data_IF_520325918543
#
_entry.id   IF_520325918543
#
_cell.length_a   1.000
_cell.length_b   1.000
_cell.length_c   1.000
_cell.angle_alpha   90.00
_cell.angle_beta   90.00
_cell.angle_gamma   90.00
#
_symmetry.space_group_name_H-M   'P 1'
#
loop_
_entity.id
_entity.type
_entity.pdbx_description
1 polymer ?
#
# COMPACT_ATOMS: atom_id res chain seq x y z
N UNK A 1 -0.74 0.72 11.09
CA UNK A 1 0.38 0.62 9.85
C UNK A 1 1.51 0.35 10.27
N UNK A 2 1.42 -1.16 10.08
CA UNK A 2 2.36 -2.09 10.58
C UNK A 2 3.67 -1.57 10.27
N UNK A 3 4.52 -1.94 9.21
CA UNK A 3 5.85 -1.20 9.09
C UNK A 3 6.37 0.23 10.04
N UNK A 4 5.26 1.29 10.07
CA UNK A 4 5.57 2.61 10.85
C UNK A 4 5.49 2.44 12.10
N UNK A 5 4.75 1.43 13.05
CA UNK A 5 5.07 1.24 13.97
C UNK A 5 5.98 0.06 14.17
N UNK A 6 6.48 -0.91 13.63
CA UNK A 6 7.87 -1.63 13.67
C UNK A 6 9.32 -0.64 13.46
N UNK A 7 9.37 0.04 12.60
CA UNK A 7 10.27 1.19 12.73
C UNK A 7 10.19 1.73 13.73
N UNK A 8 9.28 2.40 14.51
CA UNK A 8 9.29 3.31 16.05
C UNK A 8 9.61 2.23 17.19
N UNK A 9 9.47 1.24 17.60
CA UNK A 9 9.71 -0.23 18.17
C UNK A 9 11.12 -0.29 18.13
N UNK A 10 11.61 -0.24 16.82
CA UNK A 10 13.36 -0.53 16.38
C UNK A 10 13.94 0.72 16.88
N UNK A 11 13.48 1.97 16.80
CA UNK A 11 14.13 3.45 16.96
C UNK A 11 14.06 2.87 18.92
N UNK A 12 12.88 3.06 19.19
CA UNK A 12 12.20 2.83 20.75
C UNK A 12 13.81 2.08 21.22
N UNK A 13 13.73 0.95 20.75
CA UNK A 13 14.67 0.04 21.29
C UNK A 13 16.15 -0.25 21.04
N UNK A 14 16.55 0.98 20.15
CA UNK A 14 18.32 1.38 19.77
C UNK A 14 18.58 2.84 20.23
N UNK A 15 17.51 3.43 20.78
CA UNK A 15 17.35 4.59 21.13
C UNK A 15 17.83 5.64 20.18
N UNK A 16 17.48 5.59 18.60
CA UNK A 16 17.59 5.95 17.73
C UNK A 16 16.43 7.31 17.39
N UNK A 17 17.40 8.01 16.66
CA UNK A 17 16.01 9.26 16.29
C UNK A 17 15.19 8.57 15.55
N UNK A 18 14.12 8.68 15.28
CA UNK A 18 13.11 8.50 14.50
C UNK A 18 13.00 9.00 13.49
N UNK A 19 12.99 10.14 13.56
CA UNK A 19 13.09 11.05 11.98
C UNK A 19 14.10 10.81 11.06
N UNK A 20 15.36 10.72 11.87
CA UNK A 20 16.73 10.54 11.09
C UNK A 20 16.38 9.15 10.23
N UNK A 21 15.86 7.96 11.01
CA UNK A 21 15.71 6.62 10.27
C UNK A 21 14.67 6.85 9.53
N UNK A 22 13.49 7.14 9.44
CA UNK A 22 12.48 7.39 8.62
C UNK A 22 13.38 8.26 7.57
N UNK A 23 13.82 9.50 7.41
CA UNK A 23 14.79 9.84 6.16
C UNK A 23 15.51 9.03 5.19
N UNK A 24 16.24 8.19 6.27
CA UNK A 24 17.29 7.30 5.25
C UNK A 24 16.61 5.93 4.88
N UNK A 25 15.37 5.78 4.91
CA UNK A 25 14.21 4.34 4.67
C UNK A 25 13.92 4.18 3.27
N UNK A 26 14.23 3.22 2.67
CA UNK A 26 13.02 3.17 1.30
C UNK A 26 12.25 2.27 1.44
N UNK A 27 10.79 2.30 1.17
CA UNK A 27 9.70 1.09 1.31
C UNK A 27 9.66 0.53 0.33
N UNK A 28 9.20 -0.38 0.29
CA UNK A 28 8.82 -1.70 -0.84
C UNK A 28 7.42 -2.32 -0.48
N UNK A 29 6.86 -1.79 -1.66
CA UNK A 29 5.35 -2.35 -0.95
C UNK A 29 4.89 -3.24 -2.82
N UNK A 30 4.08 -3.98 -2.60
CA UNK A 30 3.24 -4.65 -3.64
C UNK A 30 2.53 -4.20 -4.42
N UNK A 31 1.76 -2.94 -3.53
CA UNK A 31 0.72 -1.98 -4.48
C UNK A 31 0.54 -0.82 -4.06
N UNK A 32 0.28 0.07 -4.97
CA UNK A 32 0.70 1.54 -4.49
C UNK A 32 -0.49 2.14 -3.29
N UNK A 33 0.38 2.75 -2.39
CA UNK A 33 0.00 3.28 -1.40
C UNK A 33 -1.24 4.43 -1.82
N UNK A 34 -2.25 3.96 -0.67
CA UNK A 34 -3.41 4.75 -0.42
C UNK A 34 -3.04 5.96 0.06
N UNK A 35 -4.42 6.85 -0.20
CA UNK A 35 -4.46 7.99 0.26
C UNK A 35 -4.02 8.42 1.82
N UNK A 36 -4.61 7.39 2.38
CA UNK A 36 -3.81 7.59 3.73
C UNK A 36 -2.39 7.57 4.58
N UNK A 37 -2.28 6.29 3.57
CA UNK A 37 -0.76 5.57 3.42
C UNK A 37 0.54 6.74 2.74
N UNK A 38 -0.12 7.20 1.57
CA UNK A 38 0.91 7.94 0.74
C UNK A 38 0.81 9.18 2.08
N UNK A 39 -0.08 9.91 2.57
CA UNK A 39 -0.13 11.16 3.32
C UNK A 39 0.88 10.87 4.90
N UNK A 40 0.90 9.38 5.31
CA UNK A 40 1.70 9.73 6.20
C UNK A 40 3.18 9.25 5.98
N UNK A 41 3.02 8.67 4.99
CA UNK A 41 4.67 8.47 4.12
C UNK A 41 5.38 10.09 3.96
N UNK A 42 4.68 10.64 3.01
CA UNK A 42 4.98 12.20 2.92
C UNK A 42 5.25 13.14 4.39
N UNK A 43 4.41 12.81 5.13
CA UNK A 43 4.53 13.58 6.63
C UNK A 43 6.09 13.57 7.01
N UNK A 44 5.89 11.48 6.78
CA UNK A 44 7.55 11.42 7.86
C UNK A 44 8.74 11.57 6.70
N UNK A 45 8.54 12.07 5.61
CA UNK A 45 9.49 12.52 4.72
C UNK A 45 10.27 11.20 4.28
N UNK A 46 9.57 9.77 4.27
CA UNK A 46 10.65 8.82 3.65
C UNK A 46 11.01 9.18 1.92
N UNK A 47 11.88 9.39 1.51
CA UNK A 47 12.47 9.60 0.71
C UNK A 47 12.22 8.93 -0.97
N UNK A 48 11.82 7.34 -0.92
CA UNK A 48 11.95 6.29 -1.70
C UNK A 48 10.94 4.94 -1.29
N UNK A 49 10.19 5.25 -2.32
CA UNK A 49 8.79 4.54 -2.63
C UNK A 49 8.93 3.41 -3.75
N UNK A 50 8.73 2.29 -3.28
CA UNK A 50 9.13 1.60 -4.59
C UNK A 50 7.84 0.20 -4.62
N UNK A 51 7.13 0.20 -5.76
CA UNK A 51 5.92 0.10 -5.91
C UNK A 51 5.58 -1.15 -6.98
N UNK A 52 4.66 -1.91 -6.85
CA UNK A 52 4.60 -3.29 -7.95
C UNK A 52 3.28 -2.29 -8.66
N UNK A 53 1.82 -2.87 -8.67
CA UNK A 53 0.88 -2.66 -8.96
C UNK A 53 0.35 -1.00 -8.69
N UNK A 54 -0.91 -0.40 -9.86
CA UNK A 54 -1.34 0.44 -9.12
C UNK A 54 -2.43 0.06 -8.09
N UNK A 55 -3.16 1.39 -7.21
CA UNK A 55 -3.85 0.86 -6.48
C UNK A 55 -5.15 1.47 -7.19
N UNK A 56 -6.34 0.80 -7.99
CA UNK A 56 -7.07 1.48 -8.93
C UNK A 56 -8.07 1.84 -7.91
N UNK A 57 -8.57 1.67 -6.51
CA UNK A 57 -9.60 2.09 -5.64
C UNK A 57 -9.34 3.52 -5.18
N UNK A 58 -8.24 3.44 -4.61
CA UNK A 58 -7.91 4.21 -3.40
C UNK A 58 -6.22 4.96 -3.34
N UNK A 59 -5.55 4.75 -4.52
CA UNK A 59 -3.87 5.37 -4.81
C UNK A 59 -4.02 6.48 -5.09
N UNK A 60 -2.98 7.10 -3.76
CA UNK A 60 -3.10 8.72 -3.27
C UNK A 60 -1.96 8.76 -3.80
N UNK A 61 -0.87 7.99 -4.88
CA UNK A 61 0.24 8.73 -5.25
C UNK A 61 0.14 8.96 -7.11
N UNK A 62 -0.76 8.40 -7.91
CA UNK A 62 -1.33 8.46 -9.55
C UNK A 62 -1.95 8.07 -9.54
N UNK A 63 -3.18 6.54 -8.83
CA UNK A 63 -3.66 6.10 -9.43
C UNK A 63 -5.08 6.85 -9.45
N UNK A 64 -5.85 7.37 -8.00
CA UNK A 64 -7.06 7.98 -7.52
C UNK A 64 -6.89 9.33 -7.47
N UNK A 65 -5.71 9.65 -6.72
CA UNK A 65 -4.93 11.11 -6.89
C UNK A 65 -3.77 11.22 -6.43
N UNK A 66 -3.46 12.31 -5.96
CA UNK A 66 -1.98 12.47 -5.90
C UNK A 66 -1.72 13.22 -4.56
N UNK A 67 -1.17 12.96 -3.42
CA UNK A 67 -1.13 13.54 -1.94
C UNK A 67 0.13 14.86 -2.76
N UNK A 68 0.71 14.92 -3.16
CA UNK A 68 1.71 16.11 -3.52
C UNK A 68 1.32 17.72 -4.01
N UNK A 69 0.01 17.03 -4.82
CA UNK A 69 -1.25 18.21 -5.07
C UNK A 69 -1.79 18.93 -3.98
N UNK A 70 -1.88 18.42 -2.82
CA UNK A 70 -2.44 18.68 -1.24
C UNK A 70 -1.87 19.98 -0.39
N UNK A 71 -0.42 19.88 -0.64
CA UNK A 71 0.57 21.02 0.27
C UNK A 71 1.21 21.76 -0.80
N UNK A 72 1.33 22.74 -0.25
CA UNK A 72 2.15 23.99 -1.80
C UNK A 72 3.20 23.87 -1.64
N UNK A 73 4.03 23.05 -0.83
CA UNK A 73 5.51 22.88 -0.91
C UNK A 73 6.06 21.43 -0.27
N UNK A 74 5.52 20.16 -0.98
CA UNK A 74 5.79 18.50 -0.13
C UNK A 74 7.35 18.66 -0.27
N UNK A 75 7.33 17.60 0.55
CA UNK A 75 8.94 17.23 0.54
C UNK A 75 8.93 16.03 -0.92
N UNK A 76 10.14 15.69 -1.52
CA UNK A 76 10.50 15.21 -2.58
C UNK A 76 10.64 13.49 -2.23
N UNK A 77 9.77 13.07 -3.02
CA UNK A 77 9.44 11.33 -2.83
C UNK A 77 9.97 10.73 -4.58
N UNK A 78 10.82 9.98 -4.37
CA UNK A 78 11.17 9.44 -5.44
C UNK A 78 10.20 7.78 -5.67
N UNK A 79 9.75 8.21 -6.49
CA UNK A 79 8.86 7.38 -6.79
C UNK A 79 9.11 6.55 -8.23
N UNK A 80 8.95 4.87 -7.88
CA UNK A 80 9.30 3.73 -8.67
C UNK A 80 8.41 2.70 -8.74
N UNK A 81 7.39 2.94 -9.78
CA UNK A 81 6.22 2.22 -10.13
C UNK A 81 6.65 0.65 -10.75
N UNK A 82 5.72 -0.35 -11.19
CA UNK A 82 5.58 -1.62 -12.01
C UNK A 82 6.49 -2.66 -11.68
N UNK A 83 7.52 -2.74 -9.97
CA UNK A 83 8.06 -3.63 -9.71
C UNK A 83 7.63 -4.99 -9.73
N UNK A 84 7.48 -5.97 -10.60
CA UNK A 84 6.48 -7.01 -10.08
C UNK A 84 5.09 -7.03 -10.45
N UNK A 85 5.02 -5.88 -11.29
CA UNK A 85 3.42 -5.72 -10.95
C UNK A 85 2.73 -6.53 -11.01
N UNK A 86 3.03 -7.56 -12.51
CA UNK A 86 2.30 -8.64 -12.98
C UNK A 86 1.70 -9.61 -11.52
N UNK A 87 2.95 -10.04 -10.71
CA UNK A 87 3.06 -10.87 -9.56
C UNK A 87 1.60 -10.26 -9.18
N UNK A 88 1.67 -8.79 -8.01
CA UNK A 88 0.66 -8.04 -7.42
C UNK A 88 -0.35 -7.87 -7.29
N UNK A 89 -0.53 -7.82 -8.90
CA UNK A 89 -2.17 -8.15 -9.34
C UNK A 89 -3.07 -9.35 -9.33
N UNK A 90 -2.00 -10.47 -9.94
CA UNK A 90 -2.62 -11.82 -9.64
C UNK A 90 -2.50 -12.18 -8.24
N UNK A 91 -1.81 -11.63 -7.11
CA UNK A 91 -1.60 -12.03 -5.55
C UNK A 91 -3.31 -11.49 -4.94
N UNK A 92 -3.52 -9.84 -5.56
CA UNK A 92 -4.98 -9.13 -5.49
C UNK A 92 -6.08 -9.88 -6.15
N UNK A 93 -6.26 -10.24 -7.13
CA UNK A 93 -7.06 -11.17 -7.65
C UNK A 93 -7.02 -12.31 -7.36
N UNK A 94 -6.03 -13.15 -6.87
CA UNK A 94 -6.81 -14.24 -6.17
C UNK A 94 -7.01 -14.37 -5.00
N UNK A 95 -6.67 -13.25 -4.17
CA UNK A 95 -7.06 -12.98 -2.71
C UNK A 95 -8.66 -12.53 -3.04
N UNK A 96 -9.57 -11.66 -3.89
CA UNK A 96 -10.26 -11.31 -4.40
C UNK A 96 -11.62 -12.91 -4.84
N UNK A 97 -10.96 -13.19 -5.36
CA UNK A 97 -11.60 -14.62 -5.84
C UNK A 97 -12.29 -15.27 -4.54
N UNK A 98 -11.16 -15.57 -3.79
CA UNK A 98 -11.97 -16.43 -2.68
C UNK A 98 -12.95 -16.16 -1.83
N UNK A 99 -13.64 -16.97 -1.23
CA UNK A 99 -14.56 -16.05 -0.14
C UNK A 99 -14.05 -15.50 0.87
N UNK A 100 -14.23 -14.53 1.80
CA UNK A 100 -14.12 -14.61 3.03
C UNK A 100 -14.45 -15.39 4.22
N UNK A 101 -14.02 -16.26 4.54
CA UNK A 101 -14.51 -17.31 5.44
C UNK A 101 -14.89 -16.60 6.70
N UNK A 102 -13.94 -15.12 7.44
CA UNK A 102 -14.08 -14.35 8.37
C UNK A 102 -14.94 -13.19 8.28
N UNK A 103 -15.51 -13.11 7.02
CA UNK A 103 -16.96 -12.08 7.05
C UNK A 103 -18.25 -12.67 7.33
N UNK A 104 -19.14 -11.59 7.83
CA UNK A 104 -20.89 -12.18 8.54
C UNK A 104 -21.12 -13.58 7.37
N UNK A 105 -21.77 -14.28 8.36
CA UNK A 105 -22.46 -15.64 7.04
C UNK A 105 -22.92 -14.72 6.59
N UNK A 106 -23.91 -14.21 6.65
CA UNK A 106 -25.06 -13.52 5.51
C UNK A 106 -24.23 -12.56 4.61
N UNK A 107 -22.77 -12.05 4.78
CA UNK A 107 -21.75 -11.33 4.07
C UNK A 107 -20.88 -12.50 2.58
N UNK A 108 -20.98 -13.58 3.13
CA UNK A 108 -20.34 -14.30 2.70
C UNK A 108 -21.13 -15.44 1.40
N UNK A 109 -20.45 -14.62 0.55
CA UNK A 109 -20.91 -14.53 -1.16
C UNK A 109 -20.31 -16.60 -1.48
N UNK A 110 -21.04 -16.80 -1.63
CA UNK A 110 -20.43 -18.09 -2.49
C UNK A 110 -20.03 -18.00 -3.45
N UNK A 111 -19.07 -18.20 -4.09
CA UNK A 111 -18.57 -18.11 -5.26
C UNK A 111 -18.42 -19.16 -6.19
N UNK A 112 -18.48 -20.42 -5.77
CA UNK A 112 -18.73 -21.90 -6.45
C UNK A 112 -19.71 -21.86 -7.18
N UNK A 113 -20.82 -21.35 -6.97
CA UNK A 113 -21.88 -21.36 -8.45
C UNK A 113 -21.84 -20.78 -9.40
N UNK A 114 -20.97 -19.84 -9.57
CA UNK A 114 -20.65 -18.56 -10.45
C UNK A 114 -20.00 -19.23 -11.87
N UNK A 115 -18.58 -20.09 -11.51
CA UNK A 115 -18.10 -20.93 -12.81
C UNK A 115 -18.90 -22.01 -13.65
N UNK A 116 -20.18 -21.76 -13.97
CA UNK A 116 -20.99 -22.85 -14.48
C UNK A 116 -21.86 -22.45 -15.95
N UNK A 117 -21.64 -21.63 -16.44
CA UNK A 117 -22.49 -21.35 -17.59
C UNK A 117 -21.37 -20.18 -18.35
N UNK A 118 -20.38 -20.81 -19.35
CA UNK A 118 -20.25 -20.06 -20.26
C UNK A 118 -19.65 -20.95 -21.79
N UNK A 119 -21.49 -21.10 -22.39
CA UNK A 119 -21.90 -21.96 -23.64
C UNK A 119 -21.26 -19.99 -24.24
#
# INVERSE_FOLDING_TARGET
>A
MVAIEEILEYCKKNSLDEYEVFKQTSLYVTLEPCMMCASALQQLQIPRIFFGASNERFGGINSVGNISTYQENPPSMDIISGIGATFAVKLLKDFYKNTNMRAPAEKRIDKTAKNGNVL
#
